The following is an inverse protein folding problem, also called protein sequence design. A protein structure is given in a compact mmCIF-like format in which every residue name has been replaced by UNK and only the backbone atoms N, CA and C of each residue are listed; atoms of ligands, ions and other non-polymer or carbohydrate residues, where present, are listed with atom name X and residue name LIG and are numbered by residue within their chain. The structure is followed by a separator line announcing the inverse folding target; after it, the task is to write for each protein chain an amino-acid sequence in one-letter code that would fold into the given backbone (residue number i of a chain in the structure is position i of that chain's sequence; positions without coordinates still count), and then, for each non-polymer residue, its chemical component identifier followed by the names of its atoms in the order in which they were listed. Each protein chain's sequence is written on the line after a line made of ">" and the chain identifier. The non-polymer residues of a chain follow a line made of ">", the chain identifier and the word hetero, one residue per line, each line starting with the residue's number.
data_IF_784357161916
#
_entry.id   IF_784357161916
#
_cell.length_a   1.000
_cell.length_b   1.000
_cell.length_c   1.000
_cell.angle_alpha   90.00
_cell.angle_beta   90.00
_cell.angle_gamma   90.00
#
_symmetry.space_group_name_H-M   'P 1'
#
loop_
_entity.id
_entity.type
_entity.pdbx_description
1 polymer ?
#
# COMPACT_ATOMS: atom_id res chain seq x y z
N UNK A 1 -15.28 10.00 15.13
CA UNK A 1 -16.56 9.91 14.57
C UNK A 1 -16.13 10.16 12.60
N UNK A 2 -14.91 10.31 12.37
CA UNK A 2 -14.06 10.14 11.39
C UNK A 2 -13.13 9.07 11.13
N UNK A 3 -12.57 8.79 12.00
CA UNK A 3 -12.01 7.16 11.81
C UNK A 3 -11.34 6.64 11.12
N UNK A 4 -12.21 5.99 10.24
CA UNK A 4 -12.84 4.91 8.90
C UNK A 4 -11.81 5.83 7.72
N UNK A 5 -11.47 7.18 7.36
CA UNK A 5 -11.61 7.92 7.08
C UNK A 5 -10.05 7.97 6.92
N UNK A 6 -9.39 7.87 7.90
CA UNK A 6 -8.18 7.87 8.14
C UNK A 6 -6.57 6.82 8.41
N UNK A 7 -5.49 7.29 8.31
CA UNK A 7 -4.40 6.41 8.55
C UNK A 7 -3.44 7.06 9.57
N UNK A 8 -2.65 6.93 10.40
CA UNK A 8 -2.34 6.81 11.50
C UNK A 8 -0.97 6.35 10.99
N UNK A 9 0.28 7.08 11.31
CA UNK A 9 1.46 6.55 10.61
C UNK A 9 2.49 7.36 11.35
N UNK A 10 3.85 6.41 11.62
CA UNK A 10 5.53 7.48 11.97
C UNK A 10 5.18 8.07 10.61
N UNK A 11 6.34 9.37 10.65
CA UNK A 11 6.59 10.13 9.48
C UNK A 11 7.57 9.60 8.45
N UNK A 12 8.20 9.13 9.13
CA UNK A 12 9.83 8.42 8.71
C UNK A 12 10.09 7.13 8.78
N UNK A 13 8.82 6.32 8.94
CA UNK A 13 8.79 4.76 9.19
C UNK A 13 8.90 4.49 8.03
N UNK A 14 9.75 2.95 7.71
CA UNK A 14 9.49 1.93 6.72
C UNK A 14 8.85 0.56 7.08
N UNK A 15 8.42 -0.39 6.13
CA UNK A 15 7.93 -1.44 6.38
C UNK A 15 6.68 -1.97 6.62
N UNK A 16 6.18 -0.68 6.82
CA UNK A 16 4.58 -0.41 7.51
C UNK A 16 4.30 -0.98 8.84
N UNK A 17 5.39 -0.87 9.36
CA UNK A 17 5.45 -1.16 11.17
C UNK A 17 4.32 0.31 11.66
N UNK A 18 3.73 -0.08 12.24
CA UNK A 18 2.94 1.22 13.40
C UNK A 18 2.18 1.96 12.76
N UNK A 19 1.41 1.24 11.43
CA UNK A 19 0.51 1.38 10.50
C UNK A 19 -0.87 1.39 11.28
N UNK A 20 -1.67 1.99 11.42
CA UNK A 20 -3.09 1.40 11.90
C UNK A 20 -3.86 2.17 11.02
N UNK A 21 -4.77 1.57 10.18
CA UNK A 21 -5.60 1.72 9.12
C UNK A 21 -6.92 2.01 10.14
N UNK A 22 -7.39 3.37 10.08
CA UNK A 22 -9.16 3.85 11.45
C UNK A 22 -10.04 2.73 10.95
N UNK A 23 -10.36 2.05 9.75
CA UNK A 23 -11.02 1.14 9.36
C UNK A 23 -11.12 -0.31 9.62
N UNK A 24 -9.37 -0.91 10.07
CA UNK A 24 -9.26 -2.31 10.73
C UNK A 24 -9.03 -2.10 12.00
N UNK A 25 -8.87 -0.53 12.48
CA UNK A 25 -8.01 -0.53 14.15
C UNK A 25 -9.60 -0.71 14.97
N UNK A 26 -9.03 -1.15 16.04
CA UNK A 26 -10.18 -1.10 17.54
C UNK A 26 -10.21 0.47 17.64
N UNK A 27 -11.89 0.77 18.11
CA UNK A 27 -11.83 2.27 18.44
C UNK A 27 -10.83 2.73 19.62
N UNK A 28 -10.67 1.95 20.95
CA UNK A 28 -9.78 2.09 21.96
C UNK A 28 -8.20 2.16 21.98
N UNK A 29 -7.79 1.49 20.87
CA UNK A 29 -6.94 1.12 20.13
C UNK A 29 -5.68 2.53 19.64
N UNK A 30 -7.10 2.94 18.29
CA UNK A 30 -7.27 4.40 17.74
C UNK A 30 -6.76 5.16 18.98
N UNK A 31 -7.74 5.48 19.53
CA UNK A 31 -7.75 6.65 20.44
C UNK A 31 -6.39 6.71 21.18
N UNK A 32 -6.22 5.71 22.00
CA UNK A 32 -4.69 5.48 22.72
C UNK A 32 -3.53 6.02 21.55
N UNK A 33 -3.50 5.65 20.97
CA UNK A 33 -2.50 6.13 19.41
C UNK A 33 -2.35 7.36 18.45
N UNK A 34 -3.76 8.09 19.39
CA UNK A 34 -4.12 9.38 18.85
C UNK A 34 -3.17 10.00 19.90
N UNK A 35 -3.91 9.97 21.73
CA UNK A 35 -3.38 10.59 22.89
C UNK A 35 -1.72 10.26 22.99
N UNK A 36 -0.80 9.22 22.66
CA UNK A 36 0.07 8.65 22.77
C UNK A 36 0.82 9.59 21.61
N UNK A 37 0.49 9.64 20.64
CA UNK A 37 1.44 10.87 19.99
C UNK A 37 0.47 12.30 19.06
N UNK A 38 0.15 13.12 19.81
CA UNK A 38 -0.92 13.66 19.59
C UNK A 38 0.15 14.95 19.47
N UNK A 39 1.06 15.21 20.45
CA UNK A 39 2.29 16.06 20.58
C UNK A 39 3.40 15.97 19.61
N UNK A 40 3.67 14.60 18.98
CA UNK A 40 4.87 14.43 18.31
C UNK A 40 4.71 14.68 16.64
N UNK A 41 5.76 15.54 16.74
CA UNK A 41 5.90 15.60 14.98
C UNK A 41 6.44 14.33 14.27
N UNK A 42 6.74 13.93 14.65
CA UNK A 42 6.77 12.00 14.26
C UNK A 42 5.61 11.05 13.52
N UNK A 43 4.56 11.90 14.30
CA UNK A 43 3.48 11.00 13.63
C UNK A 43 3.00 11.98 12.08
N UNK A 44 2.00 11.41 11.28
CA UNK A 44 0.90 11.56 10.68
C UNK A 44 -0.70 11.29 10.65
N UNK A 45 -1.45 12.01 10.35
CA UNK A 45 -2.79 11.32 9.70
C UNK A 45 -3.05 11.63 8.43
N UNK A 46 -2.56 10.57 7.94
CA UNK A 46 -3.33 10.53 5.96
C UNK A 46 -4.52 10.62 6.03
N UNK A 47 -5.40 11.00 5.19
CA UNK A 47 -6.40 10.28 4.56
C UNK A 47 -6.26 8.77 3.71
N UNK A 48 -7.49 7.91 4.22
CA UNK A 48 -7.39 6.66 3.98
C UNK A 48 -8.13 6.64 2.26
N UNK A 49 -6.88 5.57 1.39
CA UNK A 49 -7.22 5.80 0.03
C UNK A 49 -7.17 4.38 0.04
N UNK A 50 -8.65 3.94 -1.06
CA UNK A 50 -9.02 2.72 -1.09
C UNK A 50 -7.67 1.75 -1.56
N UNK A 51 -7.77 0.54 -1.43
CA UNK A 51 -6.75 0.08 -1.91
C UNK A 51 -7.12 -0.95 -3.05
N UNK A 52 -6.47 -0.72 -4.47
CA UNK A 52 -7.13 -1.78 -5.08
C UNK A 52 -6.97 -3.40 -5.44
N UNK A 53 -7.92 -3.88 -5.78
CA UNK A 53 -7.74 -5.52 -5.37
C UNK A 53 -7.91 -5.76 -7.15
N UNK A 54 -7.06 -6.80 -7.04
CA UNK A 54 -7.07 -7.64 -8.51
C UNK A 54 -7.05 -9.27 -8.34
N UNK A 55 -7.25 -10.29 -9.11
CA UNK A 55 -7.06 -11.59 -8.93
C UNK A 55 -5.57 -11.81 -9.41
N UNK A 56 -4.48 -12.86 -8.38
CA UNK A 56 -3.81 -12.88 -8.85
C UNK A 56 -3.34 -14.47 -8.47
N UNK A 57 -2.56 -14.95 -9.51
CA UNK A 57 -2.14 -16.58 -9.09
C UNK A 57 -1.61 -17.12 -7.64
N UNK A 58 -1.79 -18.05 -6.88
CA UNK A 58 -1.22 -18.52 -5.77
C UNK A 58 -1.03 -19.62 -6.08
N UNK A 59 0.16 -19.78 -5.71
CA UNK A 59 0.71 -21.46 -6.19
C UNK A 59 1.40 -22.24 -4.39
N UNK A 60 0.17 -23.45 -4.78
CA UNK A 60 0.41 -24.29 -3.74
C UNK A 60 0.35 -25.69 -4.20
N UNK A 61 -0.32 -26.64 -3.86
CA UNK A 61 -0.31 -28.02 -4.34
C UNK A 61 -0.84 -27.47 -5.89
N UNK A 62 -2.06 -27.07 -6.37
CA UNK A 62 -2.61 -26.30 -7.10
C UNK A 62 -2.19 -24.67 -7.38
N UNK A 63 -2.66 -24.53 -8.65
CA UNK A 63 -3.08 -23.47 -8.69
C UNK A 63 -3.89 -22.24 -8.60
N UNK A 64 -4.19 -21.17 -7.58
CA UNK A 64 -5.55 -21.34 -7.27
C UNK A 64 -5.53 -19.42 -7.42
N UNK A 65 -6.66 -18.95 -8.02
CA UNK A 65 -6.70 -17.69 -8.33
C UNK A 65 -7.38 -16.99 -7.02
N UNK A 66 -6.83 -15.88 -6.70
CA UNK A 66 -6.98 -14.68 -5.13
C UNK A 66 -7.26 -13.67 -5.53
N UNK A 67 -8.10 -12.76 -5.09
CA UNK A 67 -8.52 -10.97 -4.85
C UNK A 67 -6.73 -11.13 -4.14
N UNK A 68 -6.14 -10.37 -4.44
CA UNK A 68 -5.13 -9.74 -3.65
C UNK A 68 -5.37 -8.07 -3.53
N UNK A 69 -4.70 -7.68 -2.51
CA UNK A 69 -4.91 -6.12 -2.58
C UNK A 69 -3.58 -5.44 -3.46
N UNK A 70 -3.42 -4.68 -3.96
CA UNK A 70 -2.29 -4.01 -5.02
C UNK A 70 -1.56 -2.60 -4.60
N UNK A 71 -0.31 -2.79 -4.70
CA UNK A 71 0.44 -1.54 -4.45
C UNK A 71 1.49 -1.40 -5.71
N UNK A 72 1.20 -0.06 -6.76
CA UNK A 72 2.12 -0.11 -8.05
C UNK A 72 3.38 1.15 -7.23
N UNK A 73 4.28 0.54 -7.40
CA UNK A 73 5.86 0.95 -7.30
C UNK A 73 6.79 1.65 -7.95
N UNK A 74 6.54 3.14 -8.21
CA UNK A 74 7.28 3.03 -9.82
C UNK A 74 8.48 3.93 -8.95
N UNK A 75 9.72 3.76 -9.50
CA UNK A 75 11.38 4.31 -9.41
C UNK A 75 11.24 5.45 -9.82
N UNK A 76 12.02 6.42 -9.15
CA UNK A 76 12.76 7.35 -10.07
C UNK A 76 14.12 7.57 -9.58
N UNK A 77 15.28 8.28 -10.54
CA UNK A 77 16.88 8.14 -10.74
C UNK A 77 16.63 9.55 -10.87
N UNK A 78 17.36 10.41 -9.86
CA UNK A 78 17.58 11.33 -10.52
C UNK A 78 16.16 12.45 -10.70
N UNK A 79 15.41 11.83 -10.50
CA UNK A 79 13.77 12.83 -11.02
C UNK A 79 13.47 12.62 -12.03
N UNK A 80 14.12 11.20 -13.13
CA UNK A 80 13.57 10.73 -14.17
C UNK A 80 12.90 9.22 -13.30
N UNK A 81 11.77 8.73 -14.38
CA UNK A 81 10.92 7.49 -13.75
C UNK A 81 12.14 6.24 -14.52
N UNK A 82 12.41 5.20 -13.79
CA UNK A 82 13.30 4.11 -13.74
C UNK A 82 12.37 2.88 -13.94
N UNK A 83 11.37 3.19 -14.61
CA UNK A 83 10.82 1.94 -13.77
C UNK A 83 10.17 1.37 -12.79
N UNK A 84 8.90 0.58 -12.91
CA UNK A 84 8.10 -0.10 -12.26
C UNK A 84 7.74 -1.32 -11.11
N UNK A 85 7.17 -1.95 -10.44
CA UNK A 85 7.13 -2.75 -9.44
C UNK A 85 6.13 -2.90 -8.88
N UNK A 86 5.54 -3.95 -9.00
CA UNK A 86 3.88 -4.34 -8.19
C UNK A 86 3.97 -5.21 -6.96
N UNK A 87 3.39 -4.75 -5.71
CA UNK A 87 3.31 -5.29 -4.51
C UNK A 87 2.21 -6.01 -4.34
N UNK A 88 1.55 -7.13 -3.89
CA UNK A 88 0.47 -7.59 -3.47
C UNK A 88 0.32 -8.33 -2.43
N UNK A 89 -0.71 -8.16 -1.71
CA UNK A 89 -0.73 -8.67 -0.06
C UNK A 89 -2.50 -8.94 -0.01
N UNK A 90 -2.65 -10.19 0.89
CA UNK A 90 -4.23 -10.27 1.41
C UNK A 90 -4.44 -8.95 2.14
N UNK A 91 -2.68 -8.81 3.05
CA UNK A 91 -3.43 -7.44 4.42
C UNK A 91 -3.18 -6.11 3.81
N UNK A 92 -4.13 -4.95 4.18
CA UNK A 92 -3.92 -3.99 3.65
C UNK A 92 -2.57 -3.05 4.03
N UNK A 93 -1.49 -3.84 4.65
CA UNK A 93 -0.31 -2.77 5.05
C UNK A 93 0.51 -3.84 4.11
N UNK A 94 0.67 -3.43 3.06
CA UNK A 94 1.26 -4.07 1.99
C UNK A 94 3.02 -3.87 1.94
N UNK A 95 3.55 -4.87 2.69
CA UNK A 95 4.74 -5.32 2.71
C UNK A 95 5.35 -6.88 2.49
N UNK A 96 6.42 -6.47 1.77
CA UNK A 96 6.87 -7.99 1.23
C UNK A 96 7.91 -8.70 3.04
N UNK A 97 7.59 -8.16 3.60
CA UNK A 97 8.49 -8.84 4.94
C UNK A 97 7.43 -9.49 5.58
N UNK A 98 6.03 -8.71 5.32
CA UNK A 98 4.97 -9.21 6.00
C UNK A 98 4.36 -10.40 5.36
N UNK A 99 4.48 -11.08 4.51
CA UNK A 99 4.19 -11.83 3.76
C UNK A 99 3.38 -11.17 2.31
N UNK A 100 3.80 -10.36 1.91
CA UNK A 100 3.52 -9.61 0.63
C UNK A 100 4.51 -10.27 -0.24
N UNK A 101 3.54 -10.56 -2.10
CA UNK A 101 4.76 -10.73 -3.14
C UNK A 101 5.01 -9.47 -3.80
N UNK A 102 6.40 -9.80 -4.71
CA UNK A 102 6.47 -8.64 -5.56
C UNK A 102 5.92 -9.45 -7.03
N UNK A 103 5.87 -8.68 -7.59
CA UNK A 103 4.92 -9.34 -9.64
C UNK A 103 5.31 -7.84 -10.41
N UNK A 104 6.11 -8.56 -11.50
CA UNK A 104 6.28 -7.55 -12.46
C UNK A 104 5.09 -6.92 -12.98
N UNK A 105 5.61 -5.32 -12.96
CA UNK A 105 4.67 -4.52 -14.02
C UNK A 105 5.06 -4.06 -15.41
N UNK A 106 4.55 -4.05 -16.32
CA UNK A 106 4.33 -3.84 -17.69
C UNK A 106 3.87 -2.81 -17.65
N UNK A 107 4.57 -1.52 -18.57
CA UNK A 107 4.23 -0.35 -18.96
C UNK A 107 3.98 -0.99 -21.06
N UNK A 108 2.35 -0.43 -20.17
CA UNK A 108 1.27 -0.62 -21.93
C UNK A 108 1.45 0.56 -22.19
N UNK A 109 2.49 0.72 -23.87
CA UNK A 109 1.05 2.07 -24.59
C UNK A 109 0.68 1.98 -25.52
N UNK A 110 -0.59 2.47 -25.77
CA UNK A 110 -1.67 2.61 -26.39
C UNK A 110 -1.32 2.73 -27.43
N UNK A 111 -1.64 2.14 -28.44
CA UNK A 111 -1.27 2.20 -29.86
C UNK A 111 -1.22 3.96 -30.24
N UNK A 112 -2.17 4.34 -30.15
CA UNK A 112 -2.42 5.72 -30.65
C UNK A 112 -1.25 7.04 -30.38
N UNK A 113 -1.08 6.16 -28.96
CA UNK A 113 0.38 7.35 -28.39
C UNK A 113 1.81 6.45 -28.95
N UNK A 114 1.32 5.73 -29.56
CA UNK A 114 2.90 5.41 -30.66
C UNK A 114 3.13 6.31 -32.00
N UNK A 115 1.41 6.37 -32.47
CA UNK A 115 2.10 6.70 -33.89
C UNK A 115 2.32 8.43 -33.70
N UNK A 116 2.62 8.76 -32.51
CA UNK A 116 2.79 10.46 -31.98
C UNK A 116 3.96 10.77 -31.61
N UNK A 117 4.67 9.80 -31.65
CA UNK A 117 6.69 9.74 -31.06
C UNK A 117 7.39 9.22 -32.10
#
# INVERSE_FOLDING_TARGET
>A
ENKDKFVIKPASSYGGKDVFLGNETDQNLWDKKIKENIKSEEWVVQEYVNIPQEIYPEIGKTVNLKLKKVNVNPFAFCGKYGGTISRVSDSSVINVSAGGGLVPTMNVMRKKDIELV
#
